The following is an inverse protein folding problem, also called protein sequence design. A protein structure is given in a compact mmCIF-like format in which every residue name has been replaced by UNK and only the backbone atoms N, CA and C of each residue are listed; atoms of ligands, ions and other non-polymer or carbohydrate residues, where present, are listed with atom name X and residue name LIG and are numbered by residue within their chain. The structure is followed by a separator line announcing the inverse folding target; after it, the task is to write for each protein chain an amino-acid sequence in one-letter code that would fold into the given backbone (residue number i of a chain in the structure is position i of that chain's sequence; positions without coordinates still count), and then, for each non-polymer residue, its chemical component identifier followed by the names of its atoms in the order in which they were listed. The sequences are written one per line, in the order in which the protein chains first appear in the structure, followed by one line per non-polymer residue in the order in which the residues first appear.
data_IF_260164654425
#
_entry.id   IF_260164654425
#
_cell.length_a   1.000
_cell.length_b   1.000
_cell.length_c   1.000
_cell.angle_alpha   90.00
_cell.angle_beta   90.00
_cell.angle_gamma   90.00
#
_symmetry.space_group_name_H-M   'P 1'
#
loop_
_entity.id
_entity.type
_entity.pdbx_description
1 polymer ?
#
# COMPACT_ATOMS: atom_id res chain seq x y z
N UNK A 1 1.15 -3.35 -2.42
CA UNK A 1 -0.15 -3.85 -1.03
C UNK A 1 -1.28 -3.24 -1.97
N UNK A 2 -1.74 -1.91 -1.17
CA UNK A 2 -3.07 -1.00 -0.79
C UNK A 2 -3.61 -1.03 -2.79
N UNK A 3 -2.80 -0.62 -3.36
CA UNK A 3 -3.32 -0.39 -4.89
C UNK A 3 -3.93 -1.66 -5.63
N UNK A 4 -3.69 -2.74 -5.13
CA UNK A 4 -3.98 -4.30 -5.10
C UNK A 4 -4.77 -5.02 -4.51
N UNK A 5 -5.08 -4.97 -3.10
CA UNK A 5 -6.10 -5.09 -2.57
C UNK A 5 -7.46 -3.72 -2.40
N UNK A 6 -7.12 -2.39 -3.49
CA UNK A 6 -8.41 -1.26 -3.16
C UNK A 6 -8.84 -1.67 -5.10
N UNK A 7 -7.99 -2.72 -5.82
CA UNK A 7 -8.66 -2.75 -7.24
C UNK A 7 -9.74 -3.41 -7.56
N UNK A 8 -10.92 -4.12 -6.55
CA UNK A 8 -12.02 -4.42 -6.35
C UNK A 8 -12.63 -3.39 -6.26
N UNK A 9 -12.48 -2.67 -5.67
CA UNK A 9 -12.87 -1.61 -4.73
C UNK A 9 -13.31 -0.52 -5.93
N UNK A 10 -12.18 -0.12 -6.70
CA UNK A 10 -11.72 1.00 -7.27
C UNK A 10 -12.92 0.33 -8.77
N UNK A 11 -12.82 -0.83 -9.65
CA UNK A 11 -13.71 -1.44 -10.64
C UNK A 11 -14.90 -1.80 -10.28
N UNK A 12 -15.26 -1.03 -9.45
CA UNK A 12 -16.78 -1.19 -8.45
C UNK A 12 -17.53 -2.92 -8.05
N UNK A 13 -16.60 -3.81 -8.62
CA UNK A 13 -16.85 -5.34 -8.11
C UNK A 13 -17.46 -5.24 -6.75
N UNK A 14 -16.38 -4.88 -5.62
CA UNK A 14 -16.38 -5.18 -3.94
C UNK A 14 -16.77 -3.31 -3.74
N UNK A 15 -17.61 -3.64 -2.52
CA UNK A 15 -17.91 -2.61 -1.95
C UNK A 15 -16.95 -2.00 -0.38
N UNK A 16 -16.59 -3.07 -0.15
CA UNK A 16 -15.42 -2.93 0.58
C UNK A 16 -14.62 -4.14 0.83
N UNK A 17 -13.75 -4.11 1.18
CA UNK A 17 -12.09 -4.86 1.68
C UNK A 17 -12.62 -6.01 1.58
N UNK A 18 -13.61 -6.74 2.49
CA UNK A 18 -13.93 -7.90 2.55
C UNK A 18 -14.83 -8.57 1.78
N UNK A 19 -15.39 -7.63 0.96
CA UNK A 19 -16.03 -8.36 -0.64
C UNK A 19 -15.14 -8.34 -1.44
N UNK A 20 -14.12 -7.89 -1.42
CA UNK A 20 -12.68 -7.78 -2.42
C UNK A 20 -12.10 -9.04 -2.75
N UNK A 21 -13.18 -10.16 -3.59
CA UNK A 21 -12.79 -11.09 -3.87
C UNK A 21 -10.50 -11.50 -4.47
N UNK A 22 -10.05 -12.70 -3.85
CA UNK A 22 -8.93 -12.71 -4.64
C UNK A 22 -7.67 -11.60 -3.86
N UNK A 23 -7.84 -10.77 -3.08
CA UNK A 23 -7.06 -9.90 -2.33
C UNK A 23 -6.26 -10.48 -1.57
N UNK A 24 -5.28 -9.59 -1.05
CA UNK A 24 -4.48 -10.16 0.18
C UNK A 24 -5.35 -9.49 1.67
N UNK A 25 -5.74 -8.39 1.08
CA UNK A 25 -7.04 -7.73 2.46
C UNK A 25 -8.21 -8.78 2.66
N UNK A 26 -8.46 -9.27 2.01
CA UNK A 26 -9.05 -10.05 1.80
C UNK A 26 -9.41 -11.51 2.42
N UNK A 27 -8.16 -11.91 2.36
CA UNK A 27 -7.31 -13.42 2.29
C UNK A 27 -7.15 -12.73 4.65
N UNK A 28 -6.07 -11.92 5.13
CA UNK A 28 -6.24 -11.67 5.79
C UNK A 28 -7.34 -10.90 6.53
N UNK A 29 -8.32 -10.69 6.78
CA UNK A 29 -9.46 -10.13 7.30
C UNK A 29 -10.36 -11.71 7.89
N UNK A 30 -10.86 -12.34 6.38
CA UNK A 30 -10.99 -13.86 6.74
C UNK A 30 -10.38 -14.65 8.21
N UNK A 31 -8.80 -14.82 7.85
CA UNK A 31 -8.07 -15.41 8.74
C UNK A 31 -8.26 -14.84 9.85
N UNK A 32 -8.32 -13.50 10.28
CA UNK A 32 -8.72 -12.88 11.40
C UNK A 32 -9.69 -13.42 12.22
N UNK A 33 -11.16 -12.88 11.07
CA UNK A 33 -12.23 -14.04 11.53
C UNK A 33 -12.37 -15.02 12.20
N UNK A 34 -11.42 -15.56 11.73
CA UNK A 34 -11.57 -17.46 12.31
C UNK A 34 -10.11 -17.58 13.17
N UNK A 35 -9.69 -16.21 13.88
CA UNK A 35 -8.30 -16.77 14.66
C UNK A 35 -6.95 -17.11 14.00
N UNK A 36 -7.09 -17.16 12.68
CA UNK A 36 -6.40 -17.71 11.86
C UNK A 36 -5.38 -16.97 11.43
N UNK A 37 -4.00 -17.25 11.27
CA UNK A 37 -2.82 -16.62 10.69
C UNK A 37 -2.83 -16.95 9.14
N UNK A 38 -2.44 -16.46 8.22
CA UNK A 38 -1.61 -16.31 6.67
C UNK A 38 -0.40 -16.56 6.09
N UNK A 39 -0.01 -17.90 6.28
CA UNK A 39 1.17 -17.93 6.04
C UNK A 39 1.83 -17.80 5.09
N UNK A 40 1.29 -17.69 4.35
CA UNK A 40 1.51 -17.79 2.53
C UNK A 40 1.50 -15.80 2.40
N UNK A 41 1.24 -14.90 3.44
CA UNK A 41 1.37 -13.93 3.30
C UNK A 41 2.80 -13.58 4.52
N UNK A 42 3.27 -11.87 3.66
CA UNK A 42 4.23 -12.10 5.10
C UNK A 42 3.78 -11.22 6.13
N UNK A 43 3.84 -11.80 7.28
CA UNK A 43 3.15 -10.58 8.46
C UNK A 43 3.12 -9.54 8.89
N UNK A 44 2.66 -8.69 9.55
CA UNK A 44 2.62 -7.99 10.38
C UNK A 44 3.65 -7.51 11.80
N UNK A 45 4.49 -7.19 11.55
CA UNK A 45 5.72 -7.40 12.70
C UNK A 45 5.48 -6.40 13.56
N UNK A 46 4.78 -4.86 13.60
CA UNK A 46 4.44 -3.51 13.98
C UNK A 46 5.42 -2.66 13.68
N UNK A 47 5.63 -1.95 15.07
CA UNK A 47 6.84 -0.66 14.96
C UNK A 47 8.21 -1.33 15.27
N UNK A 48 9.14 -0.34 14.89
CA UNK A 48 10.41 -0.92 14.59
C UNK A 48 10.84 -1.09 16.16
N UNK A 49 11.66 -2.49 16.38
CA UNK A 49 12.59 -2.65 17.37
C UNK A 49 13.61 -3.68 17.39
N UNK A 50 14.50 -3.52 18.96
CA UNK A 50 15.78 -4.54 18.86
C UNK A 50 15.17 -5.84 18.66
N UNK A 51 15.70 -6.26 17.72
CA UNK A 51 15.49 -7.95 17.14
C UNK A 51 14.03 -8.02 16.20
N UNK A 52 14.43 -7.27 15.59
CA UNK A 52 13.17 -7.34 14.65
C UNK A 52 13.16 -8.30 13.48
N UNK A 53 11.88 -9.25 14.00
CA UNK A 53 11.31 -10.33 12.89
C UNK A 53 11.05 -9.76 11.50
N UNK A 54 11.29 -11.10 10.95
CA UNK A 54 10.92 -10.80 9.29
C UNK A 54 9.48 -10.54 8.75
N UNK A 55 9.14 -9.44 8.42
CA UNK A 55 7.50 -9.29 8.11
C UNK A 55 7.69 -7.19 7.57
N UNK A 56 6.42 -7.08 7.69
CA UNK A 56 6.14 -5.68 7.22
C UNK A 56 5.98 -4.84 8.49
N UNK A 57 6.56 -3.85 8.50
CA UNK A 57 6.79 -2.90 9.48
C UNK A 57 5.84 -2.00 9.52
N UNK A 58 4.34 -2.81 9.98
CA UNK A 58 3.62 -2.17 10.67
C UNK A 58 2.51 -2.70 11.37
N UNK A 59 1.78 -2.29 11.83
CA UNK A 59 0.85 -3.02 12.77
C UNK A 59 -0.36 -3.06 12.10
N UNK A 60 -0.78 -4.52 11.58
CA UNK A 60 -1.92 -5.07 10.64
C UNK A 60 -3.48 -3.90 10.78
N UNK A 61 -3.79 -3.40 11.77
CA UNK A 61 -4.73 -2.33 11.98
C UNK A 61 -4.50 -1.08 11.44
N UNK A 62 -3.25 -0.08 11.46
CA UNK A 62 -3.31 0.48 10.82
C UNK A 62 -2.89 0.48 9.28
N UNK A 63 -2.74 -0.68 9.02
CA UNK A 63 -2.69 -1.17 7.18
C UNK A 63 -4.43 -0.96 6.93
N UNK A 64 -4.99 -2.02 8.03
CA UNK A 64 -6.64 -1.82 7.09
C UNK A 64 -7.45 -0.92 7.00
N UNK A 65 -7.22 0.44 7.52
CA UNK A 65 -7.38 1.55 8.33
C UNK A 65 -7.50 1.89 6.96
N UNK A 66 -5.75 2.01 6.71
CA UNK A 66 -5.28 3.05 5.51
C UNK A 66 -6.36 2.10 4.49
N UNK A 67 -6.50 1.17 4.24
CA UNK A 67 -7.42 0.96 2.72
C UNK A 67 -8.82 1.17 2.94
N UNK A 68 -9.49 1.16 3.94
CA UNK A 68 -10.40 1.29 4.40
C UNK A 68 -11.11 2.78 3.95
N UNK A 69 -10.35 3.64 4.92
CA UNK A 69 -10.11 5.46 4.93
C UNK A 69 -9.97 5.63 3.28
N UNK A 70 -9.08 4.94 2.65
CA UNK A 70 -8.54 5.12 0.94
C UNK A 70 -9.45 4.73 -0.17
N UNK A 71 -10.24 3.43 0.43
CA UNK A 71 -11.33 2.48 -0.32
C UNK A 71 -12.78 3.54 -0.20
N UNK A 72 -13.20 4.45 0.64
CA UNK A 72 -13.90 5.23 0.94
C UNK A 72 -13.46 6.79 0.34
N UNK A 73 -12.67 7.32 0.26
CA UNK A 73 -12.58 8.46 0.01
C UNK A 73 -12.23 8.26 -2.01
N UNK A 74 -11.86 7.09 -2.35
CA UNK A 74 -12.09 6.72 -4.33
C UNK A 74 -13.61 6.94 -4.15
N UNK A 75 -14.43 5.87 -3.48
CA UNK A 75 -15.84 6.05 -3.91
C UNK A 75 -16.80 7.22 -3.89
N UNK A 76 -16.84 7.95 -5.03
CA UNK A 76 -17.37 9.08 -5.16
C UNK A 76 -19.16 9.09 -4.41
N UNK A 77 -19.47 8.03 -3.80
CA UNK A 77 -21.04 8.43 -2.87
C UNK A 77 -20.60 8.41 -1.29
N UNK A 78 -19.30 8.44 -1.22
CA UNK A 78 -19.01 8.33 0.17
C UNK A 78 -17.98 9.51 0.37
N UNK A 79 -17.94 10.53 0.88
CA UNK A 79 -17.47 11.77 1.54
C UNK A 79 -16.07 10.48 2.64
N UNK A 80 -15.34 10.65 2.15
CA UNK A 80 -14.04 9.38 3.18
C UNK A 80 -13.67 10.76 3.88
N UNK A 81 -13.41 10.61 4.89
CA UNK A 81 -12.31 11.45 6.47
C UNK A 81 -11.10 10.39 6.48
N UNK A 82 -9.65 11.14 6.07
CA UNK A 82 -8.85 10.53 6.63
C UNK A 82 -8.69 10.52 8.16
N UNK A 83 -8.68 9.54 8.56
CA UNK A 83 -8.38 9.26 10.28
C UNK A 83 -6.88 8.90 11.01
N UNK A 84 -7.08 9.47 11.85
CA UNK A 84 -5.39 10.07 12.25
C UNK A 84 -4.44 8.62 12.25
N UNK A 85 -4.98 7.21 11.98
CA UNK A 85 -4.40 5.85 11.65
C UNK A 85 -3.61 5.78 10.82
N UNK A 86 -4.83 6.26 9.60
CA UNK A 86 -4.20 6.56 7.81
C UNK A 86 -2.82 7.52 7.97
N UNK A 87 -2.88 8.62 8.95
CA UNK A 87 -2.21 9.91 9.17
C UNK A 87 -0.72 9.56 9.83
N UNK A 88 -0.81 8.26 10.50
CA UNK A 88 0.60 8.04 11.17
C UNK A 88 1.04 6.94 10.49
N UNK A 89 0.60 6.51 9.74
CA UNK A 89 1.21 5.43 8.49
C UNK A 89 1.81 5.94 7.51
N UNK A 90 1.35 6.78 7.02
CA UNK A 90 1.64 8.07 6.04
C UNK A 90 3.06 8.81 6.36
N UNK A 91 2.99 8.89 7.50
CA UNK A 91 4.15 10.08 8.10
C UNK A 91 4.71 9.29 8.08
N UNK A 92 4.90 8.43 8.79
CA UNK A 92 6.06 7.14 9.11
C UNK A 92 6.44 6.71 7.68
N UNK A 93 6.04 6.30 6.68
CA UNK A 93 6.41 6.28 5.43
C UNK A 93 6.73 7.51 4.60
N UNK A 94 6.72 8.72 5.24
CA UNK A 94 7.21 9.83 4.47
C UNK A 94 6.34 10.33 3.16
N UNK A 95 5.25 9.58 3.28
CA UNK A 95 4.01 9.63 2.15
C UNK A 95 2.95 10.72 2.07
N UNK A 96 3.35 12.01 1.42
CA UNK A 96 2.29 13.34 1.18
C UNK A 96 0.93 12.33 0.91
N UNK A 97 -0.04 12.64 1.57
CA UNK A 97 -1.96 12.22 1.50
C UNK A 97 -1.77 12.12 -0.08
N UNK A 98 -1.74 13.34 -0.73
CA UNK A 98 -2.16 13.60 -2.66
C UNK A 98 -1.29 12.84 -2.96
N UNK A 99 -0.25 12.15 -2.70
CA UNK A 99 1.11 11.47 -3.35
C UNK A 99 0.50 10.02 -3.30
N UNK A 100 -0.11 9.50 -1.89
CA UNK A 100 -0.44 8.11 -1.86
C UNK A 100 -1.80 8.30 -2.60
N UNK A 101 -2.88 8.85 -3.00
CA UNK A 101 -4.37 8.78 -3.16
C UNK A 101 -3.74 8.56 -5.05
N UNK A 102 -2.93 9.63 -5.68
CA UNK A 102 -2.08 9.30 -6.64
C UNK A 102 -2.03 8.04 -6.86
N UNK A 103 -1.02 7.75 -5.61
CA UNK A 103 -0.33 6.23 -6.32
C UNK A 103 -1.14 5.05 -5.72
N UNK A 104 -2.57 5.47 -5.55
CA UNK A 104 -3.23 4.17 -5.22
C UNK A 104 -4.48 4.02 -6.15
N UNK A 105 -4.49 5.27 -7.11
CA UNK A 105 -5.71 5.40 -8.45
C UNK A 105 -5.17 5.21 -9.43
N UNK A 106 -3.61 5.83 -9.94
CA UNK A 106 -2.88 6.29 -11.12
C UNK A 106 -1.87 5.47 -11.04
N UNK A 107 -1.57 4.69 -10.42
CA UNK A 107 -0.29 3.37 -10.29
C UNK A 107 -0.04 2.90 -11.76
N UNK A 108 -0.89 2.20 -12.70
CA UNK A 108 -0.40 1.69 -14.06
C UNK A 108 -0.38 2.68 -14.78
N UNK A 109 -0.77 4.08 -14.38
CA UNK A 109 -0.61 5.37 -15.46
C UNK A 109 0.95 6.09 -15.15
N UNK A 110 1.01 6.19 -13.49
CA UNK A 110 2.41 6.83 -13.46
C UNK A 110 3.25 5.99 -13.87
N UNK A 111 3.20 4.53 -13.54
CA UNK A 111 4.62 3.42 -13.57
C UNK A 111 4.52 2.39 -14.39
N UNK A 112 5.35 2.13 -15.32
CA UNK A 112 5.61 1.50 -16.23
C UNK A 112 6.30 -0.41 -16.09
N UNK A 113 7.39 0.32 -14.85
CA UNK A 113 8.84 -0.32 -14.75
C UNK A 113 9.22 -0.22 -13.27
N UNK A 114 10.03 -0.14 -12.63
CA UNK A 114 10.33 -0.01 -11.21
C UNK A 114 9.89 1.03 -10.77
N UNK A 115 9.67 0.92 -9.16
CA UNK A 115 8.76 2.33 -8.23
C UNK A 115 10.04 1.58 -6.78
N UNK A 116 9.92 3.11 -6.47
CA UNK A 116 10.62 3.53 -4.93
C UNK A 116 11.32 4.85 -4.96
N UNK A 117 12.25 4.87 -3.91
CA UNK A 117 13.09 6.30 -3.82
C UNK A 117 13.75 6.10 -4.56
N UNK A 118 14.62 7.30 -5.16
CA UNK A 118 15.40 7.26 -5.86
C UNK A 118 16.73 6.87 -6.04
N UNK A 119 17.11 6.27 -4.53
CA UNK A 119 18.33 5.38 -4.16
C UNK A 119 17.80 4.15 -4.57
N UNK A 120 16.89 3.37 -4.15
CA UNK A 120 16.19 2.12 -4.20
C UNK A 120 16.29 1.38 -5.93
N UNK A 121 16.01 2.87 -6.64
CA UNK A 121 16.20 3.16 -8.07
C UNK A 121 17.45 2.84 -8.32
N UNK A 122 18.18 3.22 -7.70
CA UNK A 122 19.61 3.68 -8.36
C UNK A 122 20.46 2.07 -7.75
N UNK A 123 19.87 1.55 -6.87
CA UNK A 123 20.44 0.26 -6.59
C UNK A 123 20.18 -1.14 -7.61
N UNK A 124 18.54 -0.90 -8.15
CA UNK A 124 18.00 -1.69 -8.73
C UNK A 124 18.51 -1.81 -9.83
N UNK A 125 18.95 -0.38 -10.91
CA UNK A 125 19.49 -0.25 -11.92
C UNK A 125 21.22 -0.90 -11.90
N UNK A 126 21.88 -0.35 -10.53
CA UNK A 126 23.58 -0.99 -10.73
C UNK A 126 23.12 -2.36 -11.19
N UNK A 127 22.22 -3.04 -9.80
CA UNK A 127 22.35 -4.42 -9.98
C UNK A 127 21.89 -5.15 -11.06
N UNK A 128 21.21 -4.80 -11.78
CA UNK A 128 20.30 -5.17 -12.86
C UNK A 128 21.45 -4.70 -14.65
N UNK A 129 22.57 -3.58 -14.08
CA UNK A 129 23.34 -3.19 -15.13
C UNK A 129 22.23 -2.18 -16.71
N UNK A 130 21.95 -1.55 -15.69
CA UNK A 130 20.47 -0.79 -16.24
C UNK A 130 21.09 0.96 -16.41
N UNK A 131 21.63 1.13 -17.69
CA UNK A 131 21.90 2.53 -18.03
C UNK A 131 20.84 3.19 -17.70
N UNK A 132 19.99 3.24 -17.70
CA UNK A 132 17.98 4.33 -17.35
C UNK A 132 17.82 3.92 -16.54
N UNK A 133 17.50 4.87 -15.70
CA UNK A 133 16.83 5.12 -14.27
C UNK A 133 15.04 5.08 -14.52
N UNK A 134 14.42 4.19 -15.84
CA UNK A 134 12.68 4.60 -16.00
C UNK A 134 11.84 5.02 -15.17
N UNK A 135 11.04 5.82 -15.31
CA UNK A 135 10.17 6.51 -14.24
C UNK A 135 10.96 7.32 -13.39
N UNK A 136 11.98 7.75 -13.12
CA UNK A 136 12.88 8.42 -11.93
C UNK A 136 12.14 9.57 -11.69
N UNK A 137 11.63 10.43 -12.72
CA UNK A 137 10.97 12.04 -12.04
C UNK A 137 9.80 11.53 -11.55
N UNK A 138 8.75 10.33 -11.69
CA UNK A 138 7.33 10.29 -11.59
C UNK A 138 7.91 9.71 -9.53
N UNK A 139 8.97 8.98 -9.61
CA UNK A 139 9.41 8.20 -8.52
C UNK A 139 10.06 9.59 -7.55
N UNK A 140 11.20 10.29 -7.71
CA UNK A 140 11.22 11.80 -7.19
C UNK A 140 10.07 12.29 -6.51
N UNK A 141 8.90 12.79 -7.33
CA UNK A 141 7.73 13.30 -6.94
C UNK A 141 7.47 12.77 -6.23
N UNK A 142 7.08 11.92 -6.07
CA UNK A 142 5.67 11.01 -4.76
C UNK A 142 6.60 9.90 -3.90
N UNK A 143 7.37 10.11 -3.97
CA UNK A 143 8.36 8.96 -2.92
C UNK A 143 9.43 9.80 -1.95
N UNK A 144 9.73 10.95 -2.91
CA UNK A 144 10.26 12.63 -1.76
C UNK A 144 9.46 13.66 -1.01
#
# INVERSE_FOLDING_TARGET
MAYVDLNPIRAGIAKTPEDSDYTSIQRRIRAAMQGENTPELLPFVGNERLNMPQGLHFEAKDYLQLVDDTGRIIRHDKRGLITAGTTTILNRLNIPIGNWLKLTTDFSRLFKGPVGTLESLTDYCTHLQRRRRQGAAHCQKLFS
#
